data_IF_088712026043
#
_entry.id   IF_088712026043
#
_cell.length_a   1.000
_cell.length_b   1.000
_cell.length_c   1.000
_cell.angle_alpha   90.00
_cell.angle_beta   90.00
_cell.angle_gamma   90.00
#
_symmetry.space_group_name_H-M   'P 1'
#
loop_
_entity.id
_entity.type
_entity.pdbx_description
1 polymer ?
#
# COMPACT_ATOMS: atom_id res chain seq x y z
N UNK A 1 6.01 3.59 22.06
CA UNK A 1 7.75 2.95 22.73
C UNK A 1 8.59 3.28 21.50
N UNK A 2 9.85 3.78 20.84
CA UNK A 2 10.41 3.39 20.22
C UNK A 2 11.27 2.05 20.20
N UNK A 3 11.70 0.82 19.37
CA UNK A 3 12.54 -0.12 19.63
C UNK A 3 13.81 0.57 18.43
N UNK A 4 14.58 0.03 19.05
CA UNK A 4 16.24 0.53 18.29
C UNK A 4 16.15 -0.88 17.10
N UNK A 5 16.78 -0.04 15.89
CA UNK A 5 16.74 -1.44 15.11
C UNK A 5 18.38 -1.14 14.60
N UNK A 6 18.98 -2.49 15.01
CA UNK A 6 20.28 -2.99 14.86
C UNK A 6 20.67 -3.35 13.43
N UNK A 7 21.63 -2.95 12.46
CA UNK A 7 22.16 -3.25 11.13
C UNK A 7 23.50 -3.44 10.83
N UNK A 8 24.19 -3.89 10.08
CA UNK A 8 25.27 -4.13 9.67
C UNK A 8 24.90 -3.81 8.34
N UNK A 9 25.75 -2.46 8.22
CA UNK A 9 26.61 -1.74 7.07
C UNK A 9 27.53 -1.77 6.66
N UNK A 10 27.96 -2.20 5.21
CA UNK A 10 29.41 -1.92 5.11
C UNK A 10 29.90 -0.33 5.15
N UNK A 11 30.75 0.26 5.18
CA UNK A 11 31.15 1.67 5.55
C UNK A 11 30.65 2.53 5.06
N UNK A 12 30.71 2.37 3.06
CA UNK A 12 30.60 3.02 2.31
C UNK A 12 29.06 3.82 2.23
N UNK A 13 28.20 2.47 2.82
CA UNK A 13 26.66 2.71 3.49
C UNK A 13 26.62 3.25 4.28
N UNK A 14 27.31 3.67 5.30
CA UNK A 14 27.49 4.42 6.84
C UNK A 14 27.61 5.71 6.04
N UNK A 15 28.99 6.29 5.65
CA UNK A 15 29.21 7.32 5.11
C UNK A 15 28.15 8.02 4.38
N UNK A 16 27.34 7.59 2.88
CA UNK A 16 26.49 7.61 2.40
C UNK A 16 25.10 8.16 3.41
N UNK A 17 24.65 7.25 4.67
CA UNK A 17 23.82 7.81 4.68
C UNK A 17 24.14 9.39 5.98
N UNK A 18 25.36 9.43 6.60
CA UNK A 18 25.93 10.47 7.13
C UNK A 18 26.16 11.64 6.34
N UNK A 19 26.16 11.68 5.02
CA UNK A 19 26.78 12.39 3.97
C UNK A 19 25.02 13.14 3.69
N UNK A 20 23.89 11.90 3.56
CA UNK A 20 22.81 12.40 3.01
C UNK A 20 21.78 13.16 4.54
N UNK A 21 22.31 12.35 5.80
CA UNK A 21 21.76 13.03 7.12
C UNK A 21 22.29 15.02 7.41
N UNK A 22 23.39 15.09 6.46
CA UNK A 22 23.68 16.55 6.61
C UNK A 22 23.49 17.58 5.31
N UNK A 23 23.38 16.76 4.67
CA UNK A 23 22.47 17.64 3.11
C UNK A 23 20.61 18.01 3.23
N UNK A 24 20.07 16.77 4.13
CA UNK A 24 18.94 17.13 4.26
C UNK A 24 18.20 17.59 5.43
N UNK A 25 18.99 17.95 6.33
CA UNK A 25 18.91 18.44 7.69
C UNK A 25 18.10 17.30 8.38
N UNK A 26 18.45 15.90 8.43
CA UNK A 26 18.77 15.17 9.17
C UNK A 26 18.92 15.51 10.75
N UNK A 27 18.70 15.17 11.64
CA UNK A 27 18.95 15.32 13.30
C UNK A 27 19.85 13.69 13.43
N UNK A 28 19.63 13.01 12.57
CA UNK A 28 19.98 11.24 12.90
C UNK A 28 19.86 10.85 12.06
N UNK A 29 20.75 9.69 11.91
CA UNK A 29 20.48 8.52 10.81
C UNK A 29 19.40 7.72 10.74
N UNK A 30 19.08 7.42 11.85
CA UNK A 30 17.77 6.49 12.45
C UNK A 30 16.33 7.52 11.89
N UNK A 31 16.42 8.69 11.86
CA UNK A 31 15.15 9.86 11.44
C UNK A 31 15.50 9.35 9.72
N UNK A 32 16.42 9.54 9.17
CA UNK A 32 16.57 9.05 7.35
C UNK A 32 16.10 7.90 7.43
N UNK A 33 16.60 6.70 8.06
CA UNK A 33 15.99 5.84 7.32
C UNK A 33 14.43 5.34 8.37
N UNK A 34 13.81 5.83 9.10
CA UNK A 34 12.30 6.33 8.76
C UNK A 34 11.50 6.34 8.18
N UNK A 35 12.82 7.76 7.17
CA UNK A 35 11.83 8.78 6.37
C UNK A 35 11.44 7.85 5.27
N UNK A 36 13.15 7.15 4.84
CA UNK A 36 12.96 6.01 3.52
C UNK A 36 12.19 5.02 3.73
N UNK A 37 11.87 3.94 4.81
CA UNK A 37 10.79 3.30 5.12
C UNK A 37 9.30 4.02 4.87
N UNK A 38 8.75 5.07 5.43
CA UNK A 38 7.57 6.36 4.45
C UNK A 38 7.52 5.71 3.83
N UNK A 39 8.63 6.45 2.90
CA UNK A 39 8.34 6.48 1.59
C UNK A 39 8.04 5.48 0.94
N UNK A 40 8.90 4.26 1.64
CA UNK A 40 9.11 2.60 0.38
C UNK A 40 7.58 2.75 0.57
N UNK A 41 6.88 2.77 1.86
CA UNK A 41 5.38 2.53 2.53
C UNK A 41 4.18 2.86 1.49
N UNK A 42 4.95 4.05 1.27
CA UNK A 42 4.00 5.37 0.24
C UNK A 42 3.77 4.91 -1.48
N UNK A 43 4.83 4.45 -1.52
CA UNK A 43 5.11 4.08 -3.12
C UNK A 43 4.60 2.64 -3.54
N UNK A 44 4.70 1.60 -2.22
CA UNK A 44 3.91 0.27 -2.34
C UNK A 44 2.28 0.49 -2.16
N UNK A 45 2.03 1.29 -1.16
CA UNK A 45 0.14 1.85 -1.44
C UNK A 45 0.26 2.31 -2.93
N UNK A 46 1.16 2.93 -2.91
CA UNK A 46 0.41 3.61 -4.52
C UNK A 46 0.22 2.39 -5.84
N UNK A 47 1.59 1.74 -5.85
CA UNK A 47 1.56 1.07 -6.80
C UNK A 47 0.87 -0.47 -6.80
N UNK A 48 0.05 -0.14 -5.61
CA UNK A 48 -1.15 -1.29 -5.36
C UNK A 48 -2.19 -0.71 -6.20
N UNK A 49 -2.51 0.46 -5.86
CA UNK A 49 -3.77 0.99 -5.89
C UNK A 49 -3.84 1.30 -7.48
N UNK A 50 -2.65 1.21 -8.21
CA UNK A 50 -2.19 1.28 -10.02
C UNK A 50 -2.63 0.03 -10.12
N UNK A 51 -2.44 -1.04 -9.78
CA UNK A 51 -2.39 -2.35 -10.11
C UNK A 51 -3.82 -2.68 -10.00
N UNK A 52 -4.46 -1.95 -8.84
CA UNK A 52 -6.33 -2.54 -9.07
C UNK A 52 -6.80 -1.84 -9.90
N UNK A 53 -6.71 0.11 -10.40
CA UNK A 53 -6.73 0.25 -11.14
C UNK A 53 -6.80 -0.16 -12.93
N UNK A 54 -5.49 -0.92 -12.81
CA UNK A 54 -5.15 -1.14 -14.45
C UNK A 54 -5.88 -2.54 -14.34
N UNK A 55 -6.23 -3.80 -13.45
CA UNK A 55 -6.92 -4.83 -13.59
C UNK A 55 -8.67 -4.43 -13.94
N UNK A 56 -8.94 -3.33 -13.26
CA UNK A 56 -10.77 -2.75 -13.29
C UNK A 56 -10.79 -2.23 -15.18
N UNK A 57 -9.34 -1.62 -15.70
CA UNK A 57 -9.29 -1.21 -16.77
C UNK A 57 -9.37 -2.41 -17.46
N UNK A 58 -8.82 -3.51 -17.71
CA UNK A 58 -8.64 -4.67 -18.33
C UNK A 58 -9.73 -5.73 -17.92
N UNK A 59 -10.52 -5.51 -16.74
CA UNK A 59 -11.88 -6.47 -16.62
C UNK A 59 -13.20 -6.35 -17.60
N UNK A 60 -12.60 -5.21 -19.01
CA UNK A 60 -13.78 -5.72 -19.83
C UNK A 60 -14.64 -4.27 -19.69
N UNK A 61 -15.93 -4.23 -20.63
CA UNK A 61 -16.72 -3.40 -20.69
C UNK A 61 -17.34 -2.60 -19.29
N UNK A 62 -17.44 -1.54 -18.54
CA UNK A 62 -18.43 -1.07 -17.78
C UNK A 62 -19.99 -1.28 -17.98
N UNK A 63 -20.21 -2.20 -16.91
CA UNK A 63 -21.81 -2.09 -17.04
C UNK A 63 -22.61 -0.85 -16.16
N UNK A 64 -23.51 -0.37 -16.89
CA UNK A 64 -24.34 0.83 -16.18
C UNK A 64 -25.59 0.33 -14.87
N UNK A 65 -24.65 1.21 -13.75
CA UNK A 65 -25.51 0.45 -12.16
C UNK A 65 -26.43 1.23 -11.88
N UNK A 66 -27.50 0.57 -12.48
CA UNK A 66 -28.88 1.23 -12.34
C UNK A 66 -29.66 0.41 -10.66
N UNK A 67 -30.37 1.18 -9.84
CA UNK A 67 -30.94 0.74 -8.72
C UNK A 67 -31.66 -0.70 -8.74
N UNK A 68 -32.08 -1.51 -10.17
CA UNK A 68 -32.39 -2.44 -10.67
C UNK A 68 -31.66 -3.84 -10.80
N UNK A 69 -30.20 -3.12 -10.84
CA UNK A 69 -28.90 -3.93 -10.95
C UNK A 69 -28.72 -3.99 -9.70
N UNK A 70 -28.36 -2.82 -8.66
CA UNK A 70 -28.48 -3.40 -6.81
C UNK A 70 -29.63 -3.92 -6.53
N UNK A 71 -30.81 -4.10 -6.57
CA UNK A 71 -31.89 -4.55 -6.08
C UNK A 71 -31.36 -6.05 -6.47
N UNK A 72 -31.74 -6.52 -7.41
CA UNK A 72 -30.99 -8.01 -8.30
C UNK A 72 -29.56 -8.32 -7.32
N UNK A 73 -28.54 -7.94 -7.45
CA UNK A 73 -27.20 -7.91 -6.62
C UNK A 73 -27.88 -8.44 -4.95
N UNK A 74 -28.73 -7.59 -4.59
CA UNK A 74 -28.62 -8.05 -3.26
C UNK A 74 -29.83 -9.52 -3.12
N UNK A 75 -30.78 -9.53 -3.51
CA UNK A 75 -31.22 -10.64 -3.55
C UNK A 75 -30.23 -11.77 -3.86
N UNK A 76 -29.72 -11.80 -5.08
CA UNK A 76 -29.10 -12.82 -5.08
C UNK A 76 -27.75 -13.29 -4.21
N UNK A 77 -27.31 -12.43 -3.31
CA UNK A 77 -26.56 -12.64 -1.97
C UNK A 77 -27.23 -13.20 -1.52
N UNK A 78 -28.16 -12.59 -0.51
CA UNK A 78 -28.68 -13.44 0.47
C UNK A 78 -29.56 -14.26 0.20
N UNK A 79 -29.72 -15.00 -1.22
CA UNK A 79 -30.13 -16.56 -1.93
C UNK A 79 -28.87 -17.19 -1.83
N UNK A 80 -28.01 -16.80 -2.38
CA UNK A 80 -26.02 -17.41 -1.50
C UNK A 80 -25.92 -18.14 -0.17
N UNK A 81 -26.35 -17.20 0.44
CA UNK A 81 -26.24 -17.05 1.99
C UNK A 81 -27.24 -17.79 2.85
N UNK A 82 -28.42 -17.95 2.17
CA UNK A 82 -29.79 -19.14 2.43
C UNK A 82 -29.19 -20.17 2.18
N UNK A 83 -29.05 -20.93 1.19
CA UNK A 83 -28.25 -21.95 0.44
C UNK A 83 -26.95 -22.27 1.08
N UNK A 84 -26.19 -21.63 0.96
CA UNK A 84 -24.86 -22.20 1.67
C UNK A 84 -24.89 -22.22 3.53
N UNK A 85 -26.10 -22.08 4.10
CA UNK A 85 -26.22 -22.57 5.77
C UNK A 85 -27.36 -23.52 5.87
N UNK A 86 -27.14 -24.60 4.59
CA UNK A 86 -28.16 -25.91 5.17
C UNK A 86 -27.24 -27.21 4.68
#
# INVERSE_FOLDING_TARGET
MEIPLNISLPESLREFIEARVQEDNYSTPSEYVRTLIQEDQKRRETQKLEAMVQESLASGDSIEVTPEYWENKRQNLLQRFSNGAS
#
